data_IF_622544576521
#
_entry.id   IF_622544576521
#
_cell.length_a   1.000
_cell.length_b   1.000
_cell.length_c   1.000
_cell.angle_alpha   90.00
_cell.angle_beta   90.00
_cell.angle_gamma   90.00
#
_symmetry.space_group_name_H-M   'P 1'
#
loop_
_entity.id
_entity.type
_entity.pdbx_description
1 polymer ?
#
# COMPACT_ATOMS: atom_id res chain seq x y z
N UNK A 1 15.71 -8.27 -15.60
CA UNK A 1 15.11 -7.05 -16.01
C UNK A 1 15.22 -6.58 -14.39
N UNK A 2 15.98 -5.61 -13.57
CA UNK A 2 16.16 -5.33 -12.30
C UNK A 2 14.73 -4.10 -12.61
N UNK A 3 13.74 -4.53 -12.04
CA UNK A 3 12.69 -3.28 -12.04
C UNK A 3 13.25 -2.18 -11.01
N UNK A 4 13.94 -1.01 -11.32
CA UNK A 4 14.15 -0.04 -11.09
C UNK A 4 13.28 1.28 -10.19
N UNK A 5 12.93 0.99 -8.84
CA UNK A 5 11.96 1.31 -8.07
C UNK A 5 12.95 2.89 -7.49
N UNK A 6 11.81 4.25 -7.72
CA UNK A 6 12.30 5.47 -7.74
C UNK A 6 10.92 5.72 -6.85
N UNK A 7 11.91 6.15 -5.09
CA UNK A 7 10.98 7.04 -4.60
C UNK A 7 10.58 8.24 -5.26
N UNK A 8 8.55 8.13 -4.96
CA UNK A 8 7.93 8.84 -5.64
C UNK A 8 7.23 10.12 -4.25
N UNK A 9 7.09 9.14 -3.28
CA UNK A 9 6.81 9.87 -1.93
C UNK A 9 7.00 9.06 -0.67
N UNK A 10 7.05 10.22 0.11
CA UNK A 10 7.46 9.46 1.78
C UNK A 10 6.90 10.62 2.63
N UNK A 11 6.40 10.62 3.61
CA UNK A 11 5.72 10.97 4.27
C UNK A 11 5.08 10.34 5.44
N UNK A 12 4.83 10.94 6.69
CA UNK A 12 3.92 10.51 7.81
C UNK A 12 2.23 10.95 7.59
N UNK A 13 1.69 10.10 7.70
CA UNK A 13 -0.26 9.90 7.69
C UNK A 13 -0.63 9.12 8.83
N UNK A 14 -1.76 9.92 9.74
CA UNK A 14 -1.96 9.13 11.11
C UNK A 14 -1.56 8.22 11.70
N UNK A 15 0.08 9.17 12.01
CA UNK A 15 0.90 8.09 12.55
C UNK A 15 1.57 7.00 12.22
N UNK A 16 1.27 6.33 11.09
CA UNK A 16 2.20 5.83 10.17
C UNK A 16 3.17 6.34 8.98
N UNK A 17 4.69 5.74 8.58
CA UNK A 17 5.54 6.15 7.88
C UNK A 17 4.63 5.82 6.26
N UNK A 18 4.57 6.44 5.95
CA UNK A 18 4.13 5.87 3.99
C UNK A 18 5.36 6.14 3.06
N UNK A 19 5.81 4.94 2.45
CA UNK A 19 7.03 5.48 1.13
C UNK A 19 5.77 4.59 -0.14
N UNK A 20 5.88 6.12 -0.73
CA UNK A 20 5.38 5.25 -2.37
C UNK A 20 6.63 5.39 -3.52
N UNK A 21 6.93 4.25 -4.05
CA UNK A 21 7.84 3.90 -4.73
C UNK A 21 6.99 3.96 -6.45
N UNK A 22 7.93 4.57 -7.47
CA UNK A 22 7.16 4.17 -8.76
C UNK A 22 8.46 3.12 -9.71
N UNK A 23 7.90 2.59 -10.28
CA UNK A 23 8.97 1.59 -11.32
C UNK A 23 8.78 2.26 -12.58
N UNK A 24 9.89 2.39 -13.90
CA UNK A 24 9.88 3.09 -14.91
C UNK A 24 8.97 2.49 -16.02
N UNK A 25 8.24 1.64 -15.40
CA UNK A 25 7.12 0.90 -16.28
C UNK A 25 5.36 1.81 -16.14
N UNK A 26 5.29 2.64 -14.84
CA UNK A 26 4.45 2.86 -14.29
C UNK A 26 3.94 2.24 -12.92
N UNK A 27 4.13 1.27 -12.56
CA UNK A 27 3.72 0.56 -11.29
C UNK A 27 4.47 1.49 -10.22
N UNK A 28 3.24 1.40 -9.56
CA UNK A 28 3.50 1.93 -8.11
C UNK A 28 3.76 1.08 -6.66
N UNK A 29 4.33 0.78 -6.13
CA UNK A 29 4.30 0.08 -4.74
C UNK A 29 4.71 1.02 -3.50
N UNK A 30 3.49 0.52 -2.64
CA UNK A 30 2.85 1.31 -1.93
C UNK A 30 3.94 0.17 -0.12
N UNK A 31 4.92 1.21 0.66
CA UNK A 31 5.04 0.63 1.63
C UNK A 31 4.78 1.28 3.10
N UNK A 32 4.09 0.51 3.94
CA UNK A 32 3.29 1.17 4.91
C UNK A 32 3.16 0.21 6.12
N UNK A 33 3.02 0.98 7.18
CA UNK A 33 2.19 0.08 8.89
C UNK A 33 1.08 -0.41 8.70
N UNK A 34 0.08 -1.12 9.14
CA UNK A 34 -0.43 -1.33 9.37
C UNK A 34 -0.98 -0.56 10.87
N UNK A 35 -2.20 0.41 11.14
CA UNK A 35 -2.31 0.59 12.09
C UNK A 35 -4.01 0.13 12.68
N UNK A 36 -4.40 -0.24 12.17
CA UNK A 36 -5.37 -1.44 12.70
C UNK A 36 -5.21 -2.86 12.97
N UNK A 37 -6.13 -3.24 13.82
CA UNK A 37 -5.98 -4.72 13.98
C UNK A 37 -6.52 -5.29 13.09
N UNK A 38 -6.99 -5.45 11.68
CA UNK A 38 -7.75 -6.58 11.19
C UNK A 38 -7.04 -7.95 11.14
N UNK A 39 -8.86 -8.48 11.58
CA UNK A 39 -8.42 -9.71 11.97
C UNK A 39 -8.52 -10.05 10.29
N UNK A 40 -7.50 -10.56 9.56
CA UNK A 40 -7.78 -11.25 8.38
C UNK A 40 -8.02 -12.61 8.58
N UNK A 41 -9.71 -12.32 7.51
CA UNK A 41 -10.36 -13.95 7.64
C UNK A 41 -9.41 -14.15 6.80
N UNK A 42 -8.52 -15.48 6.87
CA UNK A 42 -8.22 -16.90 6.41
C UNK A 42 -9.16 -17.37 5.16
N UNK A 43 -9.91 -16.87 3.77
CA UNK A 43 -10.42 -17.29 2.83
C UNK A 43 -10.09 -18.89 2.09
N UNK A 44 -9.99 -19.66 2.13
CA UNK A 44 -9.07 -20.40 1.32
C UNK A 44 -10.17 -20.81 0.44
N UNK A 45 -9.89 -20.06 -1.41
CA UNK A 45 -10.59 -20.29 -2.25
C UNK A 45 -9.40 -21.17 -2.94
N UNK A 46 -9.77 -22.40 -2.77
CA UNK A 46 -9.18 -23.80 -4.12
C UNK A 46 -7.91 -24.38 -3.41
N UNK A 47 -7.45 -25.05 -3.93
CA UNK A 47 -6.04 -26.01 -3.66
C UNK A 47 -4.49 -25.00 -3.63
N UNK A 48 -4.47 -23.77 -3.79
CA UNK A 48 -3.20 -22.90 -4.68
C UNK A 48 -3.03 -21.94 -3.96
N UNK A 49 -3.84 -21.18 -3.61
CA UNK A 49 -3.81 -19.98 -2.96
C UNK A 49 -4.38 -19.33 -1.65
N UNK A 50 -3.35 -19.20 -0.38
CA UNK A 50 -3.40 -18.79 0.83
C UNK A 50 -3.15 -16.99 1.00
N UNK A 51 -4.26 -16.78 1.23
CA UNK A 51 -3.75 -14.78 1.62
C UNK A 51 -4.18 -14.87 2.79
N UNK A 52 -2.49 -14.44 3.12
CA UNK A 52 -2.28 -14.52 5.18
C UNK A 52 -2.22 -12.92 4.73
N UNK A 53 -3.52 -12.07 4.73
CA UNK A 53 -3.08 -10.36 5.95
C UNK A 53 -2.34 -10.67 6.79
N UNK A 54 -1.51 -9.56 6.59
CA UNK A 54 -0.48 -9.58 7.86
C UNK A 54 -1.47 -8.95 9.14
N UNK A 55 -1.45 -9.91 10.08
CA UNK A 55 -2.41 -9.90 11.06
C UNK A 55 -2.13 -8.99 12.12
N UNK A 56 -1.02 -8.56 12.46
CA UNK A 56 -0.84 -7.53 13.43
C UNK A 56 -0.45 -6.11 13.30
N UNK A 57 -0.87 -4.93 14.48
CA UNK A 57 -1.13 -3.19 14.13
C UNK A 57 0.49 -3.45 14.53
N UNK A 58 0.94 -2.54 13.58
CA UNK A 58 2.91 -1.98 13.49
C UNK A 58 3.56 -3.20 12.31
N UNK A 59 2.76 -4.40 11.88
CA UNK A 59 2.88 -5.01 10.67
C UNK A 59 3.32 -4.11 9.37
N UNK A 60 4.25 -4.62 8.92
CA UNK A 60 4.82 -3.29 7.48
C UNK A 60 3.97 -4.49 6.48
N UNK A 61 3.13 -3.71 5.69
CA UNK A 61 2.30 -3.54 4.55
C UNK A 61 2.85 -3.41 3.10
N UNK A 62 3.06 -3.98 2.41
CA UNK A 62 3.34 -3.68 0.62
C UNK A 62 1.93 -3.91 -0.08
N UNK A 63 1.58 -2.77 -0.81
CA UNK A 63 0.58 -2.83 -2.04
C UNK A 63 1.05 -2.64 -3.15
N UNK A 64 1.48 -3.15 -4.37
CA UNK A 64 1.98 -2.89 -5.52
C UNK A 64 0.80 -3.02 -6.67
N UNK A 65 0.43 -1.78 -7.28
CA UNK A 65 -0.39 -1.57 -8.12
C UNK A 65 -0.01 -0.98 -9.43
N UNK A 66 -0.58 -1.27 -10.83
CA UNK A 66 0.10 -0.51 -11.86
C UNK A 66 -0.62 0.88 -12.44
N UNK A 67 -1.21 1.73 -11.46
CA UNK A 67 -2.17 2.92 -11.99
C UNK A 67 -2.24 4.12 -10.70
N UNK A 68 -1.68 5.23 -11.22
CA UNK A 68 -2.44 5.66 -10.02
C UNK A 68 -4.10 5.98 -9.42
N UNK A 69 -4.89 5.60 -10.57
CA UNK A 69 -6.20 5.39 -9.93
C UNK A 69 -6.24 3.93 -9.17
N UNK A 70 -5.60 3.07 -9.38
CA UNK A 70 -5.51 2.10 -8.39
C UNK A 70 -4.56 2.21 -7.57
N UNK A 71 -3.36 3.26 -7.23
CA UNK A 71 -2.65 3.57 -6.29
C UNK A 71 -3.65 4.17 -5.13
N UNK A 72 -4.71 5.36 -5.78
CA UNK A 72 -5.88 6.07 -4.62
C UNK A 72 -6.78 4.10 -4.24
N UNK A 73 -7.03 3.34 -4.85
CA UNK A 73 -8.10 2.33 -4.26
C UNK A 73 -7.29 1.75 -3.24
N UNK A 74 -5.63 1.31 -3.36
CA UNK A 74 -5.01 0.95 -2.57
C UNK A 74 -4.80 1.54 -0.86
N UNK A 75 -4.72 2.73 -1.18
CA UNK A 75 -4.09 2.90 0.20
C UNK A 75 -5.99 3.57 0.64
N UNK A 76 -7.12 3.54 -0.27
CA UNK A 76 -8.29 3.52 0.42
C UNK A 76 -8.37 1.84 1.35
N UNK A 77 -8.26 0.42 0.60
CA UNK A 77 -8.35 -0.13 1.19
C UNK A 77 -7.01 -0.97 2.36
N UNK A 78 -6.20 0.07 2.40
CA UNK A 78 -5.11 0.37 3.52
C UNK A 78 -6.11 0.84 4.74
N UNK A 79 -7.15 1.91 4.67
CA UNK A 79 -7.47 2.72 5.62
C UNK A 79 -7.32 3.41 5.91
N UNK A 80 -6.37 4.76 4.69
CA UNK A 80 -6.37 5.71 5.00
C UNK A 80 -7.15 6.65 4.86
N UNK A 81 -7.67 7.83 5.39
CA UNK A 81 -8.63 9.02 5.69
C UNK A 81 -8.76 9.63 4.13
N UNK A 82 -9.72 9.75 3.76
CA UNK A 82 -9.61 10.48 2.05
C UNK A 82 -8.60 11.66 1.90
N UNK A 83 -8.36 12.63 3.50
CA UNK A 83 -7.39 13.72 3.30
C UNK A 83 -5.47 12.79 3.50
N UNK A 84 -5.56 12.11 3.52
CA UNK A 84 -4.07 11.53 3.57
C UNK A 84 -4.25 10.59 2.27
N UNK A 85 -4.95 10.02 1.46
CA UNK A 85 -4.90 9.56 0.42
C UNK A 85 -4.85 10.43 -0.83
N UNK A 86 -5.79 11.23 -0.53
CA UNK A 86 -5.57 13.00 -1.78
C UNK A 86 -4.03 13.59 -0.96
N UNK A 87 -3.00 13.51 0.12
CA UNK A 87 -2.75 14.41 0.37
C UNK A 87 -1.30 13.48 -0.11
N UNK A 88 -1.36 12.15 0.02
CA UNK A 88 -0.28 11.28 -0.89
C UNK A 88 0.05 11.05 -2.24
N UNK A 89 -1.43 11.28 -2.88
CA UNK A 89 -1.52 11.03 -4.73
C UNK A 89 -1.23 12.59 -4.96
N UNK A 90 -1.71 13.88 -4.35
CA UNK A 90 -1.11 14.78 -5.11
C UNK A 90 0.54 15.72 -4.85
N UNK A 91 0.91 14.81 -3.45
CA UNK A 91 2.42 14.87 -3.23
C UNK A 91 3.50 14.02 -4.64
N UNK A 92 2.74 12.79 -5.37
CA UNK A 92 4.04 12.22 -5.77
C UNK A 92 4.96 13.17 -6.92
N UNK A 93 5.97 12.80 -6.46
CA UNK A 93 7.28 13.35 -7.45
C UNK A 93 8.02 13.10 -8.63
#
# INVERSE_FOLDING_TARGET
MTASWKTVYEGQHEGRSVTVRESGDGTFKVLTRQNVHDEGIAYQDGKTFVHVSPSSVGEQVESEVNSRESLKEALTELHFSAESVNAICDGLH
#
